data_IF_094571133006
#
_entry.id   IF_094571133006
#
_cell.length_a   1.000
_cell.length_b   1.000
_cell.length_c   1.000
_cell.angle_alpha   90.00
_cell.angle_beta   90.00
_cell.angle_gamma   90.00
#
_symmetry.space_group_name_H-M   'P 1'
#
loop_
_entity.id
_entity.type
_entity.pdbx_description
1 polymer ?
#
# COMPACT_ATOMS: atom_id res chain seq x y z
N UNK A 1 -0.62 -1.00 -29.31
CA UNK A 1 -1.04 -2.16 -28.29
C UNK A 1 -2.02 -2.97 -29.17
N UNK A 2 -2.22 -4.25 -29.19
CA UNK A 2 -2.97 -4.65 -29.74
C UNK A 2 -4.07 -4.88 -29.11
N UNK A 3 -5.70 -4.56 -28.75
CA UNK A 3 -6.49 -5.33 -28.59
C UNK A 3 -7.62 -6.40 -28.66
N UNK A 4 -7.50 -7.46 -28.01
CA UNK A 4 -8.53 -8.64 -28.29
C UNK A 4 -9.66 -8.70 -27.08
N UNK A 5 -10.89 -9.21 -27.91
CA UNK A 5 -12.17 -9.69 -26.70
C UNK A 5 -12.33 -10.86 -27.12
N UNK A 6 -12.36 -11.23 -25.44
CA UNK A 6 -12.46 -12.59 -24.80
C UNK A 6 -14.15 -12.83 -25.11
N UNK A 7 -14.90 -13.83 -25.38
CA UNK A 7 -15.68 -14.61 -25.16
C UNK A 7 -15.88 -15.32 -23.89
N UNK A 8 -16.76 -14.47 -22.98
CA UNK A 8 -16.68 -14.94 -21.47
C UNK A 8 -15.44 -15.74 -20.78
N UNK A 9 -14.80 -14.31 -21.13
CA UNK A 9 -13.13 -14.62 -20.60
C UNK A 9 -12.05 -15.82 -20.94
N UNK A 10 -12.99 -16.53 -22.12
CA UNK A 10 -12.03 -17.94 -22.63
C UNK A 10 -10.89 -17.18 -23.03
N UNK A 11 -9.89 -17.58 -22.38
CA UNK A 11 -8.34 -17.26 -23.50
C UNK A 11 -7.94 -18.77 -24.03
N UNK A 12 -8.54 -19.69 -24.25
CA UNK A 12 -8.08 -20.85 -24.36
C UNK A 12 -8.78 -21.19 -26.53
N UNK A 13 -9.10 -20.10 -26.57
CA UNK A 13 -10.19 -19.22 -28.21
C UNK A 13 -9.02 -19.98 -29.08
N UNK A 14 -8.99 -19.85 -30.11
CA UNK A 14 -8.11 -20.20 -31.53
C UNK A 14 -7.40 -18.35 -31.69
N UNK A 15 -8.12 -17.54 -31.47
CA UNK A 15 -7.59 -16.27 -31.73
C UNK A 15 -6.80 -15.48 -30.29
N UNK A 16 -7.33 -15.41 -29.26
CA UNK A 16 -7.09 -15.28 -28.18
C UNK A 16 -5.28 -15.97 -27.92
N UNK A 17 -5.05 -17.22 -27.92
CA UNK A 17 -4.09 -18.43 -27.94
C UNK A 17 -3.01 -17.75 -29.50
N UNK A 18 -3.58 -17.66 -30.32
CA UNK A 18 -2.04 -17.15 -31.34
C UNK A 18 -1.80 -15.83 -31.36
N UNK A 19 -2.56 -14.74 -30.79
CA UNK A 19 -2.18 -13.37 -30.35
C UNK A 19 -1.38 -13.51 -28.87
N UNK A 20 -1.72 -14.51 -28.00
CA UNK A 20 -0.56 -14.56 -26.99
C UNK A 20 0.89 -14.87 -27.78
N UNK A 21 0.40 -16.10 -28.41
CA UNK A 21 1.57 -16.63 -28.54
C UNK A 21 2.66 -15.67 -29.16
N UNK A 22 2.15 -14.73 -30.05
CA UNK A 22 2.76 -13.65 -31.28
C UNK A 22 3.55 -12.55 -29.51
N UNK A 23 2.64 -12.08 -29.16
CA UNK A 23 2.71 -10.99 -28.34
C UNK A 23 4.28 -11.34 -27.33
N UNK A 24 4.59 -9.95 -26.74
CA UNK A 24 5.81 -10.07 -25.86
C UNK A 24 5.69 -10.19 -24.57
N UNK A 25 3.86 -10.32 -23.99
CA UNK A 25 2.97 -10.24 -22.83
C UNK A 25 1.74 -9.64 -23.51
N UNK A 26 0.87 -10.00 -22.20
CA UNK A 26 -0.78 -9.65 -22.37
C UNK A 26 -0.96 -8.86 -20.40
N UNK A 27 -1.98 -7.82 -20.74
CA UNK A 27 -2.43 -7.44 -19.92
C UNK A 27 -4.15 -8.29 -20.33
N UNK A 28 -4.54 -9.11 -19.13
CA UNK A 28 -5.55 -9.47 -18.92
C UNK A 28 -6.28 -9.04 -18.09
N UNK A 29 -7.70 -8.65 -19.04
CA UNK A 29 -8.78 -7.62 -17.87
C UNK A 29 -9.83 -8.66 -17.95
N UNK A 30 -10.34 -8.47 -16.68
CA UNK A 30 -11.52 -9.29 -16.06
C UNK A 30 -12.58 -8.62 -15.66
N UNK A 31 -13.54 -8.96 -16.26
CA UNK A 31 -15.11 -8.05 -15.53
C UNK A 31 -15.28 -8.21 -13.81
N UNK A 32 -14.88 -9.31 -13.67
CA UNK A 32 -15.19 -9.49 -12.29
C UNK A 32 -14.61 -8.70 -11.35
N UNK A 33 -13.69 -8.17 -11.70
CA UNK A 33 -11.99 -7.19 -10.65
C UNK A 33 -12.88 -5.98 -11.31
N UNK A 34 -13.41 -5.45 -12.57
CA UNK A 34 -13.94 -4.05 -12.46
C UNK A 34 -15.42 -3.82 -11.97
N UNK A 35 -16.05 -5.49 -11.79
CA UNK A 35 -17.56 -4.96 -10.81
C UNK A 35 -17.19 -4.93 -9.60
N UNK A 36 -16.07 -5.86 -9.07
CA UNK A 36 -15.42 -5.54 -7.34
C UNK A 36 -14.77 -4.22 -7.46
N UNK A 37 -14.97 -3.28 -8.07
CA UNK A 37 -14.22 -2.07 -8.63
C UNK A 37 -12.71 -1.82 -8.20
N UNK A 38 -12.08 -2.78 -8.69
CA UNK A 38 -10.72 -2.81 -8.73
C UNK A 38 -10.54 -2.07 -10.41
N UNK A 39 -10.04 -1.06 -10.57
CA UNK A 39 -9.85 -0.63 -12.04
C UNK A 39 -8.19 0.61 -11.97
N UNK A 40 -7.40 0.01 -12.91
CA UNK A 40 -7.86 -0.64 -13.56
C UNK A 40 -7.65 -2.22 -13.76
N UNK A 41 -8.66 -3.20 -14.11
CA UNK A 41 -9.00 -4.21 -13.97
C UNK A 41 -8.20 -5.78 -14.51
N UNK A 42 -6.61 -5.47 -14.42
CA UNK A 42 -5.87 -6.25 -14.91
C UNK A 42 -5.70 -7.28 -13.79
N UNK A 43 -5.83 -8.85 -14.13
CA UNK A 43 -5.51 -9.64 -13.57
C UNK A 43 -4.07 -10.07 -13.56
N UNK A 44 -3.10 -10.09 -12.39
CA UNK A 44 -1.96 -9.91 -12.00
C UNK A 44 -1.09 -11.10 -12.41
N UNK A 45 -1.94 -12.23 -11.94
CA UNK A 45 -1.61 -13.78 -12.33
C UNK A 45 -1.75 -14.49 -13.86
N UNK A 46 -2.74 -14.12 -14.56
CA UNK A 46 -2.42 -14.13 -16.10
C UNK A 46 -1.49 -13.19 -16.63
N UNK A 47 -1.78 -12.07 -15.96
CA UNK A 47 -0.98 -10.80 -17.28
C UNK A 47 0.97 -11.37 -17.23
N UNK A 48 1.12 -11.13 -18.18
CA UNK A 48 2.69 -11.26 -17.98
C UNK A 48 3.37 -10.48 -18.95
N UNK A 49 4.88 -9.83 -18.66
CA UNK A 49 5.59 -9.13 -19.54
C UNK A 49 6.34 -10.19 -19.49
N UNK A 50 7.28 -10.28 -21.02
CA UNK A 50 8.59 -11.33 -21.58
C UNK A 50 9.40 -10.45 -21.07
N UNK A 51 9.31 -9.62 -21.66
CA UNK A 51 10.27 -7.96 -21.44
C UNK A 51 11.04 -8.16 -20.04
N UNK A 52 9.76 -7.76 -19.20
CA UNK A 52 10.13 -8.10 -17.73
C UNK A 52 10.90 -6.78 -17.26
N UNK A 53 11.38 -6.68 -15.90
CA UNK A 53 12.28 -5.45 -16.01
C UNK A 53 13.22 -4.93 -16.57
N UNK A 54 13.31 -5.65 -17.54
CA UNK A 54 14.67 -4.74 -18.95
C UNK A 54 13.63 -3.48 -19.42
N UNK A 55 12.10 -3.77 -19.33
CA UNK A 55 11.33 -2.23 -19.91
C UNK A 55 11.69 -1.24 -19.08
N UNK A 56 11.93 -1.46 -17.75
CA UNK A 56 11.73 -0.53 -16.37
C UNK A 56 13.08 -0.01 -15.64
N UNK A 57 13.06 1.35 -15.03
CA UNK A 57 13.94 2.01 -14.37
C UNK A 57 14.64 1.27 -13.51
N UNK A 58 15.79 1.66 -13.30
CA UNK A 58 16.35 1.28 -12.47
C UNK A 58 15.43 1.19 -10.82
N UNK A 59 15.18 2.95 -10.80
CA UNK A 59 14.19 2.74 -9.44
C UNK A 59 12.71 2.20 -9.69
N UNK A 60 12.34 1.87 -10.49
CA UNK A 60 10.96 1.03 -10.61
C UNK A 60 11.38 -0.22 -10.22
N UNK A 61 12.03 -1.22 -11.18
CA UNK A 61 12.66 -2.64 -11.07
C UNK A 61 13.02 -3.01 -9.49
N UNK A 62 13.62 -1.81 -8.90
CA UNK A 62 13.75 -1.97 -7.39
C UNK A 62 12.77 -1.92 -6.37
N UNK A 63 11.86 -1.43 -6.63
CA UNK A 63 10.72 -1.11 -5.31
C UNK A 63 9.69 -1.92 -6.31
N UNK A 64 9.68 -2.74 -7.60
CA UNK A 64 8.31 -3.25 -8.07
C UNK A 64 8.41 -4.77 -8.05
N UNK A 65 9.96 -5.24 -7.59
CA UNK A 65 10.46 -7.02 -7.98
C UNK A 65 9.58 -7.44 -7.31
N UNK A 66 9.20 -7.45 -5.62
CA UNK A 66 8.32 -8.44 -5.41
C UNK A 66 6.75 -8.15 -5.83
N UNK A 67 6.68 -6.85 -5.55
CA UNK A 67 5.17 -6.35 -6.04
C UNK A 67 4.07 -7.28 -6.54
N UNK A 68 4.62 -8.11 -7.75
CA UNK A 68 3.95 -9.29 -8.23
C UNK A 68 3.53 -10.64 -7.48
N UNK A 69 5.07 -10.81 -6.77
CA UNK A 69 4.72 -12.19 -5.69
C UNK A 69 4.13 -11.79 -4.89
N UNK A 70 4.04 -10.65 -3.85
CA UNK A 70 3.04 -10.27 -2.84
C UNK A 70 1.39 -10.63 -3.55
N UNK A 71 1.14 -10.24 -4.26
CA UNK A 71 0.12 -9.88 -5.09
C UNK A 71 -0.48 -11.39 -4.99
N UNK A 72 0.30 -12.06 -5.95
CA UNK A 72 0.09 -13.67 -6.10
C UNK A 72 -0.47 -14.01 -5.09
N UNK A 73 0.14 -14.16 -3.96
CA UNK A 73 0.05 -14.78 -2.80
C UNK A 73 -1.05 -14.05 -2.00
N UNK A 74 -1.03 -12.76 -2.20
CA UNK A 74 -2.32 -12.14 -1.71
C UNK A 74 -3.77 -13.11 -2.47
N UNK A 75 -3.42 -13.13 -3.37
CA UNK A 75 -5.13 -13.98 -4.07
C UNK A 75 -5.38 -15.16 -3.51
N UNK A 76 -3.94 -15.80 -3.60
CA UNK A 76 -3.58 -17.12 -2.67
C UNK A 76 -4.40 -16.93 -1.86
N UNK A 77 -4.09 -16.56 -0.97
CA UNK A 77 -4.55 -16.42 0.09
C UNK A 77 -6.07 -15.92 0.86
N UNK A 78 -6.31 -14.74 0.06
CA UNK A 78 -7.90 -14.27 -0.31
C UNK A 78 -8.70 -15.62 -0.57
N UNK A 79 -8.58 -16.51 -1.37
CA UNK A 79 -9.25 -17.62 -1.70
C UNK A 79 -8.99 -18.53 -0.31
N UNK A 80 -8.22 -18.57 0.04
CA UNK A 80 -8.26 -19.76 1.07
C UNK A 80 -8.72 -19.28 2.60
N UNK A 81 -8.56 -17.72 2.70
CA UNK A 81 -9.32 -16.75 3.78
C UNK A 81 -10.65 -17.33 4.08
N UNK A 82 -11.25 -17.08 2.67
CA UNK A 82 -12.78 -17.57 2.71
C UNK A 82 -13.56 -18.69 3.58
N UNK A 83 -12.57 -20.04 3.73
CA UNK A 83 -12.50 -21.04 4.11
C UNK A 83 -12.30 -21.39 5.56
N UNK A 84 -11.26 -20.76 6.24
CA UNK A 84 -10.52 -20.68 6.92
C UNK A 84 -11.44 -19.36 8.18
N UNK A 85 -11.48 -19.89 9.56
CA UNK A 85 -11.88 -19.34 10.58
C UNK A 85 -10.83 -18.64 11.55
N UNK A 86 -9.83 -19.10 11.84
CA UNK A 86 -9.09 -18.64 12.01
C UNK A 86 -7.24 -18.56 10.95
N UNK A 87 -6.95 -17.31 10.86
CA UNK A 87 -5.54 -17.37 9.80
C UNK A 87 -4.35 -17.01 11.05
N UNK A 88 -3.51 -17.35 10.89
CA UNK A 88 -2.34 -17.58 11.92
C UNK A 88 -1.64 -15.98 11.44
N UNK A 89 -1.09 -15.22 12.33
CA UNK A 89 -0.60 -13.57 12.28
C UNK A 89 0.28 -13.80 11.13
N UNK A 90 0.97 -14.36 10.64
CA UNK A 90 2.03 -13.74 9.21
C UNK A 90 0.84 -13.91 8.36
N UNK A 91 0.32 -14.64 8.17
CA UNK A 91 -1.02 -15.10 7.16
C UNK A 91 -2.09 -14.15 7.06
N UNK A 92 -2.27 -13.49 8.09
CA UNK A 92 -3.52 -11.70 8.28
C UNK A 92 -2.51 -10.91 8.01
N UNK A 93 -1.33 -10.87 8.23
CA UNK A 93 -0.78 -9.21 7.95
C UNK A 93 -0.25 -9.24 6.41
N UNK A 94 -0.27 -10.51 5.63
CA UNK A 94 0.26 -10.72 4.15
C UNK A 94 -1.46 -10.38 3.56
N UNK A 95 -3.03 -10.83 4.33
CA UNK A 95 -3.54 -10.29 3.66
C UNK A 95 -3.92 -9.13 3.72
N UNK A 96 -3.76 -8.39 4.79
CA UNK A 96 -3.76 -7.13 5.03
C UNK A 96 -3.03 -6.13 4.26
N UNK A 97 -1.45 -6.19 3.94
CA UNK A 97 -0.93 -5.58 3.31
C UNK A 97 -1.77 -6.15 2.02
N UNK A 98 -1.70 -7.21 1.22
CA UNK A 98 -2.32 -7.09 -0.10
C UNK A 98 -3.44 -6.61 -0.25
N UNK A 99 -4.10 -6.56 0.38
CA UNK A 99 -5.52 -5.58 0.30
C UNK A 99 -5.49 -4.09 0.27
N UNK A 100 -4.17 -3.55 1.19
CA UNK A 100 -3.61 -1.88 0.52
C UNK A 100 -2.65 -2.14 -0.63
N UNK A 101 -1.83 -3.26 -0.77
CA UNK A 101 -1.87 -3.23 -1.90
C UNK A 101 -2.66 -2.83 -3.35
N UNK A 102 -3.80 -3.90 -3.53
CA UNK A 102 -4.81 -3.60 -4.20
C UNK A 102 -5.48 -2.27 -3.91
N UNK A 103 -5.81 -1.50 -3.02
CA UNK A 103 -6.14 -0.03 -3.08
C UNK A 103 -5.39 0.65 -3.64
N UNK A 104 -3.83 0.74 -3.79
CA UNK A 104 -3.09 1.61 -4.25
C UNK A 104 -2.45 1.54 -5.68
N UNK A 105 -2.97 0.39 -5.91
CA UNK A 105 -3.18 0.04 -7.57
C UNK A 105 -4.47 0.38 -8.31
N UNK A 106 -5.47 0.60 -7.80
CA UNK A 106 -6.30 1.63 -8.31
C UNK A 106 -6.65 2.80 -8.42
N UNK A 107 -6.48 3.15 -9.99
CA UNK A 107 -6.43 4.66 -10.14
C UNK A 107 -7.83 4.72 -11.26
N UNK A 108 -8.04 6.39 -11.23
CA UNK A 108 -8.94 6.93 -11.77
C UNK A 108 -8.92 6.81 -13.33
N UNK A 109 -9.76 6.83 -13.93
CA UNK A 109 -9.65 7.08 -15.58
C UNK A 109 -8.94 8.38 -16.23
N UNK A 110 -8.18 8.62 -17.13
CA UNK A 110 -7.83 9.76 -17.17
C UNK A 110 -7.02 10.39 -16.30
N UNK A 111 -6.15 9.94 -15.35
CA UNK A 111 -5.58 10.39 -14.30
C UNK A 111 -3.91 9.76 -14.26
N UNK A 112 -3.32 10.03 -15.32
CA UNK A 112 -1.89 9.16 -15.54
C UNK A 112 -0.64 9.86 -14.23
N UNK A 113 -0.63 8.72 -13.82
CA UNK A 113 0.28 9.54 -12.71
C UNK A 113 2.23 8.66 -13.65
N UNK A 114 2.96 10.39 -13.20
CA UNK A 114 4.30 10.22 -13.59
C UNK A 114 5.31 9.11 -12.79
N UNK A 115 6.36 8.71 -13.33
CA UNK A 115 7.30 7.33 -12.82
C UNK A 115 7.48 7.59 -11.47
N UNK A 116 8.27 9.10 -11.17
CA UNK A 116 8.99 9.35 -9.99
C UNK A 116 7.63 9.36 -8.46
N UNK A 117 6.34 9.23 -9.12
CA UNK A 117 5.24 9.55 -8.26
C UNK A 117 5.45 8.01 -8.06
N UNK A 118 4.82 7.19 -8.89
CA UNK A 118 4.76 5.50 -9.41
C UNK A 118 5.61 5.31 -7.91
N UNK A 119 6.96 5.11 -8.27
CA UNK A 119 8.02 4.56 -7.79
C UNK A 119 7.67 5.18 -6.11
N UNK A 120 7.35 6.30 -5.96
CA UNK A 120 7.10 6.83 -4.63
C UNK A 120 5.91 5.91 -3.14
N UNK A 121 4.60 5.80 -4.15
CA UNK A 121 3.77 5.07 -4.44
C UNK A 121 3.68 3.45 -3.44
N UNK A 122 4.91 3.15 -4.76
CA UNK A 122 5.08 1.33 -4.95
C UNK A 122 6.15 1.41 -4.00
N UNK A 123 6.95 2.10 -3.37
CA UNK A 123 7.81 1.72 -2.52
C UNK A 123 7.08 1.92 -1.15
N UNK A 124 6.52 2.65 -0.72
CA UNK A 124 5.65 3.21 0.38
C UNK A 124 4.82 1.97 0.90
N UNK A 125 3.77 1.20 -0.44
CA UNK A 125 3.59 0.13 -0.45
C UNK A 125 4.01 -1.26 -0.08
N UNK A 126 5.39 -1.54 -0.54
CA UNK A 126 6.00 -2.40 -0.76
C UNK A 126 6.90 -2.86 0.58
N UNK A 127 7.25 -1.41 1.27
CA UNK A 127 7.72 -1.48 2.97
C UNK A 127 6.94 -1.01 3.90
N UNK A 128 5.91 -1.63 3.52
CA UNK A 128 4.71 -1.54 4.56
C UNK A 128 4.12 -0.02 5.38
N UNK A 129 4.81 0.69 5.00
CA UNK A 129 4.39 2.18 5.21
C UNK A 129 2.82 2.49 5.25
N UNK A 130 1.87 1.52 4.34
CA UNK A 130 0.44 1.88 4.78
C UNK A 130 0.36 0.91 5.48
N UNK A 131 0.71 -0.09 6.15
CA UNK A 131 0.03 -0.91 7.23
C UNK A 131 -1.10 -0.63 8.22
N UNK A 132 -0.57 0.73 8.54
CA UNK A 132 -1.05 1.49 10.01
C UNK A 132 -2.36 2.00 9.29
N UNK A 133 -2.68 2.30 7.72
CA UNK A 133 -3.79 2.91 7.07
C UNK A 133 -4.59 1.86 7.30
N UNK A 134 -6.33 1.95 7.53
CA UNK A 134 -7.53 1.62 6.84
C UNK A 134 -7.03 1.77 5.48
N UNK A 135 -7.63 0.27 5.24
CA UNK A 135 -8.26 -0.18 3.34
C UNK A 135 -8.50 1.41 2.83
N UNK A 136 -9.69 1.92 3.54
CA UNK A 136 -10.51 2.77 2.95
C UNK A 136 -10.17 3.78 2.81
N UNK A 137 -8.84 4.54 3.44
CA UNK A 137 -8.33 5.58 3.00
C UNK A 137 -6.88 5.80 2.30
N UNK A 138 -6.60 4.86 1.61
CA UNK A 138 -5.07 4.17 1.41
C UNK A 138 -5.22 5.09 0.07
N UNK A 139 -6.55 5.14 -0.56
CA UNK A 139 -6.22 5.92 -1.81
C UNK A 139 -6.06 7.41 -1.45
N UNK A 140 -6.91 8.24 -0.27
CA UNK A 140 -6.78 9.11 -0.11
C UNK A 140 -5.80 10.10 0.44
N UNK A 141 -5.18 8.79 1.29
CA UNK A 141 -3.69 9.24 2.18
C UNK A 141 -2.44 9.30 0.71
N UNK A 142 -3.00 8.24 -0.44
CA UNK A 142 -1.78 8.24 -1.47
C UNK A 142 -1.75 9.64 -1.99
N UNK A 143 -2.86 10.11 -2.49
CA UNK A 143 -3.52 11.19 -2.87
C UNK A 143 -3.45 12.46 -2.68
N UNK A 144 -3.14 12.96 -1.03
CA UNK A 144 -2.70 14.03 -0.26
C UNK A 144 -1.44 13.61 -0.11
N UNK A 145 -0.67 12.95 0.08
CA UNK A 145 0.76 12.37 0.48
C UNK A 145 1.70 12.78 -0.96
N UNK A 146 1.29 12.13 -2.24
CA UNK A 146 1.67 12.80 -3.55
C UNK A 146 2.02 14.45 -3.41
N UNK A 147 0.59 14.67 -3.29
CA UNK A 147 0.54 16.27 -3.35
C UNK A 147 1.38 17.37 -2.50
N UNK A 148 1.61 16.24 -0.77
CA UNK A 148 2.79 16.75 -0.17
C UNK A 148 3.86 16.67 -0.23
N UNK A 149 4.63 15.88 -1.13
CA UNK A 149 5.65 15.54 -1.39
C UNK A 149 5.98 16.51 -2.74
N UNK A 150 5.28 16.84 -3.69
CA UNK A 150 5.22 18.17 -5.32
C UNK A 150 5.62 19.17 -4.19
N UNK A 151 4.73 19.24 -3.21
CA UNK A 151 4.84 21.25 -2.71
C UNK A 151 5.98 20.78 -1.64
N UNK A 152 6.33 20.30 -1.18
CA UNK A 152 7.55 20.09 0.18
C UNK A 152 8.59 19.37 -0.03
N UNK A 153 8.76 18.92 -1.37
CA UNK A 153 9.85 17.69 -0.96
C UNK A 153 10.00 17.13 -3.05
N UNK A 154 9.76 18.18 -3.53
CA UNK A 154 9.99 17.94 -5.08
C UNK A 154 11.60 17.63 -5.82
N UNK A 155 12.32 17.94 -4.42
CA UNK A 155 13.34 17.54 -4.61
C UNK A 155 13.81 16.11 -5.06
N UNK A 156 13.19 15.10 -4.16
CA UNK A 156 12.94 13.65 -4.23
C UNK A 156 12.56 13.37 -5.75
N UNK A 157 11.26 13.89 -6.13
CA UNK A 157 10.71 13.82 -7.17
C UNK A 157 11.86 14.08 -8.55
N UNK A 158 12.43 15.14 -7.96
CA UNK A 158 13.79 15.37 -9.74
C UNK A 158 14.87 14.34 -9.20
N UNK A 159 15.44 14.09 -8.18
CA UNK A 159 16.44 13.26 -8.23
C UNK A 159 16.04 11.78 -8.91
N UNK A 160 14.82 11.06 -8.57
CA UNK A 160 13.55 10.51 -9.30
C UNK A 160 14.17 10.11 -10.71
N UNK A 161 13.52 11.40 -11.16
CA UNK A 161 13.46 11.61 -12.59
C UNK A 161 14.54 11.77 -13.38
N UNK A 162 16.01 12.28 -13.07
CA UNK A 162 17.20 12.40 -13.46
C UNK A 162 17.88 10.82 -13.30
N UNK A 163 18.05 10.59 -12.14
CA UNK A 163 18.57 9.66 -12.22
C UNK A 163 18.86 8.31 -12.16
N UNK A 164 17.12 8.13 -12.19
CA UNK A 164 16.47 6.73 -12.62
C UNK A 164 16.89 6.20 -11.86
N UNK A 165 17.40 5.81 -10.82
CA UNK A 165 17.49 4.96 -9.61
C UNK A 165 16.95 5.61 -8.14
N UNK A 166 16.33 4.67 -6.91
CA UNK A 166 16.58 5.10 -5.72
C UNK A 166 17.23 5.26 -4.71
N UNK A 167 18.36 6.31 -4.57
CA UNK A 167 19.18 6.74 -3.38
C UNK A 167 19.15 6.03 -2.04
N UNK A 168 19.90 5.69 -1.73
CA UNK A 168 19.89 5.66 0.13
C UNK A 168 19.20 7.11 0.60
N UNK A 169 19.82 7.79 0.37
CA UNK A 169 19.31 9.47 0.67
C UNK A 169 17.86 9.46 -0.31
N UNK A 170 17.40 9.28 -0.60
CA UNK A 170 15.82 9.72 -1.48
C UNK A 170 15.39 8.74 -0.46
N UNK A 171 15.37 7.52 -0.33
CA UNK A 171 14.57 6.52 0.55
C UNK A 171 14.53 6.87 1.50
N UNK A 172 15.96 7.12 2.45
CA UNK A 172 15.49 8.32 3.81
C UNK A 172 14.73 9.23 3.86
N UNK A 173 14.70 10.09 2.69
CA UNK A 173 14.10 11.59 2.67
C UNK A 173 12.67 10.92 2.36
N UNK A 174 12.25 9.78 1.41
CA UNK A 174 11.06 9.54 1.62
C UNK A 174 10.02 9.17 2.71
N UNK A 175 10.72 8.43 3.83
CA UNK A 175 10.22 7.61 4.77
C UNK A 175 10.36 9.09 6.21
N UNK A 176 11.27 9.68 5.93
CA UNK A 176 11.36 11.12 7.21
C UNK A 176 9.64 11.55 6.38
N UNK A 177 9.38 12.08 5.29
CA UNK A 177 8.46 12.50 4.64
C UNK A 177 7.06 11.62 5.41
N UNK A 178 6.95 10.62 4.68
CA UNK A 178 6.01 9.63 5.19
C UNK A 178 5.39 9.52 6.78
N UNK A 179 6.95 9.88 7.63
CA UNK A 179 6.08 9.66 8.98
C UNK A 179 6.04 10.86 9.23
N UNK A 180 6.64 12.25 9.18
CA UNK A 180 5.53 13.46 9.43
C UNK A 180 4.55 13.75 8.68
N UNK A 181 4.55 13.24 7.42
CA UNK A 181 3.10 13.19 7.00
C UNK A 181 2.06 12.47 7.78
N UNK A 182 1.81 11.37 8.74
CA UNK A 182 1.18 10.42 8.84
C UNK A 182 0.86 11.06 10.56
N UNK A 183 1.76 11.69 10.73
CA UNK A 183 1.15 12.61 12.12
C UNK A 183 0.24 13.87 11.81
N UNK A 184 0.15 14.24 10.44
CA UNK A 184 -1.05 15.07 10.02
C UNK A 184 -1.83 14.42 9.91
N UNK A 185 -2.39 13.05 9.32
CA UNK A 185 -2.86 12.74 8.54
C UNK A 185 -4.11 12.13 9.53
N UNK A 186 -5.34 12.05 9.58
CA UNK A 186 -6.33 11.67 10.18
C UNK A 186 -7.13 10.80 9.40
N UNK A 187 -7.45 9.39 9.91
CA UNK A 187 -8.50 8.63 9.22
C UNK A 187 -9.64 8.84 9.33
N UNK A 188 -10.62 8.30 8.23
CA UNK A 188 -12.40 8.56 7.98
C UNK A 188 -12.56 8.60 9.59
N UNK A 189 -11.97 7.51 10.17
CA UNK A 189 -12.83 6.83 11.51
C UNK A 189 -12.41 7.62 12.86
N UNK A 190 -11.51 8.77 12.79
CA UNK A 190 -10.84 9.77 13.39
C UNK A 190 -10.03 8.98 14.37
N UNK A 191 -9.03 7.59 14.05
CA UNK A 191 -7.95 7.17 14.28
C UNK A 191 -6.85 8.03 13.77
N UNK A 192 -5.68 8.09 14.88
CA UNK A 192 -4.88 8.98 14.47
C UNK A 192 -3.55 7.82 13.83
N UNK A 193 -3.19 7.90 12.77
CA UNK A 193 -2.30 6.65 12.20
C UNK A 193 -0.88 6.45 12.66
N UNK A 194 -0.10 7.05 13.41
CA UNK A 194 0.44 7.14 14.38
C UNK A 194 -0.25 6.58 15.74
N UNK A 195 -0.18 5.61 15.94
CA UNK A 195 -0.48 4.80 17.69
C UNK A 195 0.92 5.06 18.30
N UNK A 196 1.09 6.08 18.39
CA UNK A 196 2.08 6.67 19.52
C UNK A 196 1.35 5.66 21.01
N UNK A 197 1.56 4.56 21.49
CA UNK A 197 0.96 4.22 22.84
C UNK A 197 1.25 5.52 23.72
N UNK A 198 0.17 5.56 24.01
CA UNK A 198 -0.01 6.47 25.25
C UNK A 198 0.42 5.69 26.26
N UNK A 199 1.65 5.96 26.96
CA UNK A 199 2.58 5.41 27.83
C UNK A 199 1.25 5.42 29.06
N UNK A 200 0.65 4.95 29.35
CA UNK A 200 -0.18 4.80 30.14
C UNK A 200 0.65 5.47 31.89
N UNK A 201 0.15 6.75 32.45
CA UNK A 201 0.76 7.52 33.41
C UNK A 201 1.28 6.49 34.56
N UNK A 202 2.78 6.33 34.97
CA UNK A 202 2.66 5.30 35.91
C UNK A 202 1.82 5.54 36.70
N UNK A 203 1.20 4.50 37.82
CA UNK A 203 0.76 4.69 38.65
C UNK A 203 0.83 5.82 39.50
N UNK A 204 2.72 6.19 39.73
CA UNK A 204 2.86 6.61 40.65
C UNK A 204 2.80 8.31 40.45
N UNK A 205 2.56 8.27 39.42
CA UNK A 205 1.93 10.02 38.68
C UNK A 205 0.36 10.64 39.12
N UNK A 206 -0.15 9.60 39.86
CA UNK A 206 -1.20 9.84 40.42
C UNK A 206 -1.30 10.52 41.37
N UNK A 207 -1.70 12.23 41.83
CA UNK A 207 -1.50 12.73 42.65
C UNK A 207 -3.01 12.51 43.23
N UNK A 208 -2.55 11.62 44.56
CA UNK A 208 -3.97 11.80 44.89
C UNK A 208 -3.89 12.77 45.96
N UNK A 209 -5.03 13.64 45.70
CA UNK A 209 -5.11 15.07 46.31
C UNK A 209 -6.13 14.27 47.84
N UNK A 210 -4.51 14.86 48.62
CA UNK A 210 -5.11 14.74 50.36
C UNK A 210 -5.69 16.16 50.91
N UNK A 211 -6.83 15.84 51.46
CA UNK A 211 -7.24 17.21 52.60
C UNK A 211 -6.21 17.08 53.41
N UNK A 212 -5.48 18.04 53.86
CA UNK A 212 -5.56 18.32 55.03
C UNK A 212 -6.37 18.62 56.00
N UNK A 213 -5.66 17.76 57.05
CA UNK A 213 -6.73 17.80 58.37
C UNK A 213 -5.70 18.06 59.41
N UNK A 214 -5.83 19.50 60.38
CA UNK A 214 -5.87 19.61 61.48
C UNK A 214 -6.19 18.71 62.54
N UNK A 215 -5.81 17.47 62.52
CA UNK A 215 -6.05 17.04 63.75
C UNK A 215 -5.44 16.01 64.06
N UNK A 216 -4.88 15.46 65.54
CA UNK A 216 -3.73 14.00 65.42
C UNK A 216 -4.52 13.28 65.08
N UNK A 217 -4.00 12.16 64.69
CA UNK A 217 -4.49 11.20 63.88
C UNK A 217 -4.74 9.89 65.33
N UNK A 218 -5.79 9.52 64.75
CA UNK A 218 -6.56 8.44 65.78
C UNK A 218 -5.51 7.26 66.09
N UNK A 219 -5.57 6.91 67.35
CA UNK A 219 -4.57 5.81 67.74
C UNK A 219 -4.87 4.82 67.51
N UNK A 220 -4.16 4.09 66.87
CA UNK A 220 -4.24 2.43 66.19
C UNK A 220 -4.61 1.39 67.58
N UNK A 221 -5.52 0.60 67.51
CA UNK A 221 -5.20 -0.49 68.62
C UNK A 221 -4.57 -1.41 68.69
#
# INVERSE_FOLDING_TARGET
>A
LPIIETKANDVSAYIPTNVISITDGQCFLESDLFNAGVRPAVNVGISVSRVGGAAQTKAMKDVAGSLRLDLSQFRELEAFSAFASDLDAASRAQLDRGARLVELLKQGQYSPVPVEEQVVSIFLGTNGHYDDIPVGDVRRFEAEFLDHVRRSHDVILSDIRESKKLSDDTRNGIVDAVNAFKQQFSASNGASVVDVPADAMDADKVGQESVKVNRPAPAEK
#
